data_IF_854642890551
#
_entry.id   IF_854642890551
#
_cell.length_a   1.000
_cell.length_b   1.000
_cell.length_c   1.000
_cell.angle_alpha   90.00
_cell.angle_beta   90.00
_cell.angle_gamma   90.00
#
_symmetry.space_group_name_H-M   'P 1'
#
loop_
_entity.id
_entity.type
_entity.pdbx_description
1 polymer ?
#
# COMPACT_ATOMS: atom_id res chain seq x y z
N UNK A 1 29.09 -18.05 -7.40
CA UNK A 1 28.05 -17.74 -8.03
C UNK A 1 27.41 -19.31 -8.65
N UNK A 2 26.09 -19.51 -8.74
CA UNK A 2 25.91 -20.59 -9.02
C UNK A 2 25.61 -20.52 -10.53
N UNK A 3 26.01 -21.68 -11.20
CA UNK A 3 26.09 -21.78 -12.53
C UNK A 3 25.35 -22.07 -13.39
N UNK A 4 24.54 -21.13 -13.76
CA UNK A 4 23.25 -20.59 -15.06
C UNK A 4 23.07 -21.64 -16.03
N UNK A 5 21.87 -22.32 -16.07
CA UNK A 5 21.53 -22.96 -17.07
C UNK A 5 21.95 -22.43 -18.55
N UNK A 6 21.93 -23.33 -19.26
CA UNK A 6 22.34 -23.01 -20.93
C UNK A 6 21.19 -22.00 -21.63
N UNK A 7 19.73 -22.89 -21.20
CA UNK A 7 18.96 -21.83 -21.68
C UNK A 7 18.60 -20.48 -21.07
N UNK A 8 19.08 -20.43 -19.51
CA UNK A 8 19.05 -19.12 -18.87
C UNK A 8 20.11 -18.28 -19.85
N UNK A 9 21.24 -18.56 -19.91
CA UNK A 9 22.47 -17.74 -20.52
C UNK A 9 22.24 -17.40 -21.95
N UNK A 10 21.64 -18.00 -22.53
CA UNK A 10 20.94 -17.81 -23.81
C UNK A 10 19.88 -16.79 -24.15
N UNK A 11 18.73 -16.64 -23.36
CA UNK A 11 17.77 -16.16 -22.81
C UNK A 11 18.26 -14.47 -22.66
N UNK A 12 19.25 -14.80 -21.54
CA UNK A 12 20.14 -13.42 -21.15
C UNK A 12 20.70 -12.63 -22.45
N UNK A 13 21.44 -13.72 -22.83
CA UNK A 13 22.05 -12.96 -23.78
C UNK A 13 21.01 -11.94 -25.22
N UNK A 14 19.97 -13.09 -25.21
CA UNK A 14 18.74 -11.96 -26.12
C UNK A 14 17.94 -10.93 -25.16
N UNK A 15 18.29 -10.29 -23.99
CA UNK A 15 17.77 -9.28 -23.27
C UNK A 15 16.62 -10.04 -23.00
N UNK A 16 16.17 -11.11 -22.66
CA UNK A 16 14.72 -11.71 -22.31
C UNK A 16 14.94 -12.20 -20.71
N UNK A 17 14.76 -10.65 -20.18
CA UNK A 17 15.53 -11.38 -18.87
C UNK A 17 14.51 -12.25 -17.62
N UNK A 18 13.41 -11.78 -17.90
CA UNK A 18 12.04 -12.57 -17.11
C UNK A 18 12.38 -14.47 -17.46
N UNK A 19 12.36 -14.88 -18.85
CA UNK A 19 12.37 -16.39 -18.82
C UNK A 19 13.79 -16.43 -18.57
N UNK A 20 14.76 -15.83 -18.58
CA UNK A 20 16.14 -15.97 -18.18
C UNK A 20 16.32 -16.30 -16.52
N UNK A 21 15.80 -15.65 -15.86
CA UNK A 21 15.80 -15.85 -14.62
C UNK A 21 14.87 -17.05 -14.20
N UNK A 22 13.71 -16.98 -14.94
CA UNK A 22 13.11 -18.74 -14.80
C UNK A 22 13.48 -19.81 -15.11
N UNK A 23 14.73 -19.71 -15.78
CA UNK A 23 15.27 -21.01 -16.11
C UNK A 23 16.56 -21.05 -15.39
N UNK A 24 17.01 -20.07 -14.66
CA UNK A 24 18.35 -19.71 -13.73
C UNK A 24 18.50 -21.53 -13.48
N UNK A 25 17.32 -21.93 -12.50
CA UNK A 25 17.38 -22.77 -11.30
C UNK A 25 15.77 -23.57 -11.93
N UNK A 26 15.81 -24.85 -13.26
CA UNK A 26 15.04 -25.22 -13.85
C UNK A 26 14.60 -26.39 -12.71
N UNK A 27 14.76 -26.88 -12.05
CA UNK A 27 14.31 -28.06 -10.99
C UNK A 27 14.12 -27.39 -10.04
N UNK A 28 14.18 -26.13 -9.12
CA UNK A 28 13.44 -25.62 -7.87
C UNK A 28 11.89 -25.37 -8.61
N UNK A 29 11.45 -24.61 -7.38
CA UNK A 29 9.59 -24.85 -7.15
C UNK A 29 9.86 -23.78 -8.05
N UNK A 30 8.39 -23.75 -8.54
CA UNK A 30 7.45 -23.09 -9.44
C UNK A 30 7.67 -21.47 -8.75
N UNK A 31 7.47 -21.03 -7.10
CA UNK A 31 7.61 -19.78 -6.74
C UNK A 31 9.15 -19.23 -7.12
N UNK A 32 9.87 -20.13 -6.31
CA UNK A 32 11.36 -19.32 -6.97
C UNK A 32 11.62 -19.35 -8.10
N UNK A 33 11.38 -19.98 -9.03
CA UNK A 33 11.68 -20.01 -10.53
C UNK A 33 11.16 -18.33 -10.59
N UNK A 34 10.21 -18.17 -10.46
CA UNK A 34 8.96 -16.66 -10.67
C UNK A 34 9.85 -15.87 -10.19
N UNK A 35 10.28 -15.93 -8.82
CA UNK A 35 11.05 -15.11 -7.82
C UNK A 35 12.30 -14.68 -8.70
N UNK A 36 12.85 -15.60 -9.23
CA UNK A 36 14.16 -15.14 -9.91
C UNK A 36 13.97 -14.59 -10.83
N UNK A 37 12.71 -14.91 -11.89
CA UNK A 37 12.56 -14.58 -13.09
C UNK A 37 12.13 -12.69 -12.53
N UNK A 38 11.18 -12.47 -12.16
CA UNK A 38 10.76 -11.22 -11.61
C UNK A 38 12.07 -10.55 -11.06
N UNK A 39 12.63 -10.85 -10.21
CA UNK A 39 14.15 -10.43 -10.18
C UNK A 39 15.16 -9.80 -10.98
N UNK A 40 15.55 -10.67 -12.02
CA UNK A 40 16.06 -10.39 -13.19
C UNK A 40 15.12 -9.40 -14.39
N UNK A 41 14.34 -9.61 -14.30
CA UNK A 41 13.35 -8.09 -15.03
C UNK A 41 13.72 -6.78 -14.21
N UNK A 42 13.35 -7.00 -13.10
CA UNK A 42 13.18 -5.32 -12.14
C UNK A 42 14.62 -5.31 -12.38
N UNK A 43 15.94 -6.08 -12.34
CA UNK A 43 16.92 -5.57 -12.67
C UNK A 43 17.43 -5.17 -13.69
N UNK A 44 16.90 -5.12 -14.53
CA UNK A 44 16.77 -4.33 -15.95
C UNK A 44 16.09 -3.60 -16.27
N UNK A 45 15.24 -3.64 -15.84
CA UNK A 45 13.87 -2.45 -16.19
C UNK A 45 14.45 -0.93 -15.58
N UNK A 46 13.79 0.14 -16.94
CA UNK A 46 14.54 1.33 -15.85
C UNK A 46 13.33 1.51 -15.06
N UNK A 47 14.47 2.67 -13.99
CA UNK A 47 13.26 2.63 -12.97
C UNK A 47 12.44 4.26 -13.44
N UNK A 48 11.09 3.60 -13.35
CA UNK A 48 10.04 4.36 -13.84
C UNK A 48 10.21 6.00 -12.99
N UNK A 49 10.34 7.09 -14.16
CA UNK A 49 10.39 8.60 -13.84
C UNK A 49 10.05 8.75 -12.62
N UNK A 50 10.80 9.16 -11.47
CA UNK A 50 9.56 10.00 -10.52
C UNK A 50 10.07 11.35 -9.74
N UNK A 51 10.46 11.67 -10.61
CA UNK A 51 10.76 13.12 -10.12
C UNK A 51 9.43 13.78 -11.02
N UNK A 52 8.48 14.54 -9.83
CA UNK A 52 7.43 15.10 -9.99
C UNK A 52 6.00 14.25 -10.18
N UNK A 53 6.02 12.87 -9.72
CA UNK A 53 5.03 12.28 -9.42
C UNK A 53 5.12 11.38 -8.09
N UNK A 54 3.58 12.13 -8.01
CA UNK A 54 3.00 11.29 -6.26
C UNK A 54 3.33 10.03 -6.61
N UNK A 55 4.15 9.36 -6.03
CA UNK A 55 3.68 7.91 -6.31
C UNK A 55 2.26 7.49 -5.06
N UNK A 56 1.94 8.34 -4.21
CA UNK A 56 0.88 8.04 -3.20
C UNK A 56 0.16 8.81 -3.37
N UNK A 57 -1.51 8.88 -4.02
CA UNK A 57 -2.00 9.65 -3.84
C UNK A 57 -2.79 9.50 -2.67
N UNK A 58 -1.49 10.71 -1.67
CA UNK A 58 -2.06 11.06 -0.88
C UNK A 58 -2.64 12.77 -1.25
N UNK A 59 -4.16 13.12 -1.17
CA UNK A 59 -4.99 13.73 -0.90
C UNK A 59 -3.80 14.70 0.03
N UNK A 60 -4.36 15.85 0.59
CA UNK A 60 -3.60 16.55 1.11
C UNK A 60 -4.74 16.50 2.73
N UNK A 61 -4.11 15.31 3.13
CA UNK A 61 -4.66 15.16 4.42
C UNK A 61 -3.97 15.36 5.75
N UNK A 62 -3.86 16.82 5.79
CA UNK A 62 -3.07 16.88 7.42
C UNK A 62 -4.41 17.25 7.97
N UNK A 63 -4.27 15.84 8.74
CA UNK A 63 -5.26 15.72 9.83
C UNK A 63 -5.68 16.92 11.00
N UNK A 64 -4.22 18.16 10.99
CA UNK A 64 -4.64 18.78 11.25
C UNK A 64 -5.27 20.37 11.14
N UNK A 65 -5.43 19.93 9.40
CA UNK A 65 -6.51 20.55 9.23
C UNK A 65 -7.59 20.59 7.97
N UNK A 66 -8.30 19.53 9.05
CA UNK A 66 -9.45 19.01 8.66
C UNK A 66 -10.70 20.10 8.86
N UNK A 67 -11.58 20.49 8.43
CA UNK A 67 -12.67 21.36 8.56
C UNK A 67 -13.52 20.32 9.62
N UNK A 68 -14.17 21.04 11.03
CA UNK A 68 -14.26 20.17 12.19
C UNK A 68 -13.46 19.24 12.92
N UNK A 69 -12.20 19.64 13.14
CA UNK A 69 -11.64 18.36 13.48
C UNK A 69 -12.11 18.04 15.26
N UNK A 70 -12.22 16.65 15.12
CA UNK A 70 -13.08 16.15 16.32
C UNK A 70 -11.96 15.33 16.79
N UNK A 71 -10.85 15.06 16.09
CA UNK A 71 -9.59 14.48 16.27
C UNK A 71 -8.49 15.16 17.00
N UNK A 72 -8.01 14.52 18.33
CA UNK A 72 -6.54 15.55 18.93
C UNK A 72 -5.73 14.66 19.11
N UNK A 73 -4.39 15.39 19.04
CA UNK A 73 -2.74 14.08 19.04
C UNK A 73 -3.50 14.05 20.86
N UNK A 74 -3.07 12.79 21.39
CA UNK A 74 -2.85 12.21 22.65
C UNK A 74 -1.16 11.64 22.78
N UNK A 75 -0.62 11.88 23.69
CA UNK A 75 0.86 11.60 23.44
C UNK A 75 1.66 10.46 22.62
N UNK A 76 2.91 11.37 22.04
CA UNK A 76 3.72 10.59 20.80
C UNK A 76 2.89 9.89 19.67
N UNK A 77 2.29 9.31 19.49
CA UNK A 77 1.40 8.84 18.57
C UNK A 77 -0.14 8.27 18.88
N UNK A 78 -1.09 8.66 19.84
CA UNK A 78 -2.49 8.08 20.14
C UNK A 78 -2.93 9.54 19.10
N UNK A 79 -4.37 9.09 18.18
CA UNK A 79 -5.32 9.81 18.16
C UNK A 79 -6.59 10.17 19.51
N UNK A 80 -6.88 10.78 20.04
CA UNK A 80 -8.28 10.79 20.75
C UNK A 80 -9.10 11.75 20.09
N UNK A 81 -10.36 11.36 20.36
CA UNK A 81 -11.40 11.74 19.99
C UNK A 81 -11.81 12.89 20.92
N UNK A 82 -12.22 14.03 20.17
CA UNK A 82 -13.02 15.46 21.28
C UNK A 82 -14.63 14.31 21.04
N UNK A 83 -15.07 13.67 22.19
CA UNK A 83 -16.27 12.74 22.44
C UNK A 83 -17.54 14.34 22.21
N UNK A 84 -17.49 15.23 23.05
CA UNK A 84 -18.79 15.97 22.59
C UNK A 84 -18.62 16.77 21.63
N UNK A 85 -17.88 17.32 20.76
CA UNK A 85 -17.93 17.52 19.41
C UNK A 85 -18.45 16.86 18.19
N UNK A 86 -18.23 14.88 18.60
CA UNK A 86 -18.43 14.56 17.72
C UNK A 86 -19.85 13.98 18.31
N UNK A 87 -20.00 14.02 19.11
CA UNK A 87 -21.72 13.79 19.67
C UNK A 87 -22.86 15.00 18.77
N UNK A 88 -21.94 16.35 18.62
CA UNK A 88 -22.38 17.13 18.17
C UNK A 88 -22.74 17.61 16.76
N UNK A 89 -22.26 16.81 16.34
CA UNK A 89 -21.78 16.30 14.39
C UNK A 89 -22.50 15.35 14.44
N UNK A 90 -22.86 13.89 15.52
CA UNK A 90 -23.50 13.22 14.90
C UNK A 90 -25.08 13.19 14.85
N UNK A 91 -25.60 14.25 15.44
CA UNK A 91 -26.99 14.56 15.73
C UNK A 91 -27.06 15.86 14.40
N UNK A 92 -26.53 16.44 14.25
CA UNK A 92 -26.67 17.15 12.60
C UNK A 92 -27.18 16.09 10.93
N UNK A 93 -26.28 14.76 11.47
CA UNK A 93 -26.62 13.81 10.22
C UNK A 93 -28.03 13.72 9.93
N UNK A 94 -28.47 14.10 8.79
CA UNK A 94 -29.67 14.33 8.51
C UNK A 94 -30.69 12.64 7.74
N UNK A 95 -29.59 12.22 7.44
CA UNK A 95 -29.41 10.78 6.28
C UNK A 95 -29.76 9.73 7.16
N UNK A 96 -30.74 8.59 7.12
CA UNK A 96 -31.22 7.57 8.03
C UNK A 96 -30.28 6.36 7.88
N UNK A 97 -29.33 6.19 7.09
CA UNK A 97 -28.37 5.59 6.96
C UNK A 97 -27.62 5.95 7.10
N UNK A 98 -26.61 7.01 7.39
CA UNK A 98 -25.57 7.53 7.70
C UNK A 98 -25.76 7.72 9.48
N UNK A 99 -27.03 8.29 9.64
CA UNK A 99 -27.24 8.00 11.14
C UNK A 99 -26.71 6.79 11.92
N UNK A 100 -27.82 5.83 11.18
CA UNK A 100 -27.21 4.15 11.65
C UNK A 100 -25.94 4.49 11.84
N UNK A 101 -25.22 4.22 10.60
CA UNK A 101 -23.87 4.33 10.78
C UNK A 101 -23.03 4.32 11.69
N UNK A 102 -23.47 5.57 11.99
CA UNK A 102 -22.66 6.90 12.79
C UNK A 102 -23.39 6.05 14.56
N UNK A 103 -24.14 6.00 14.74
CA UNK A 103 -24.61 5.53 15.84
C UNK A 103 -23.93 4.23 16.42
N UNK A 104 -23.67 3.40 15.64
CA UNK A 104 -22.97 2.07 15.59
C UNK A 104 -21.20 2.63 16.09
N UNK A 105 -20.52 3.45 15.05
CA UNK A 105 -19.21 3.93 15.55
C UNK A 105 -19.44 4.80 16.76
N UNK A 106 -20.42 5.33 17.27
CA UNK A 106 -19.94 5.70 18.72
C UNK A 106 -20.41 4.77 19.80
N UNK A 107 -21.07 3.89 19.35
CA UNK A 107 -21.34 2.94 20.36
C UNK A 107 -19.84 1.93 21.07
N UNK A 108 -18.89 1.69 19.41
CA UNK A 108 -17.90 0.87 19.56
C UNK A 108 -16.89 1.26 20.10
N UNK A 109 -17.34 2.79 19.97
CA UNK A 109 -16.01 3.99 20.41
C UNK A 109 -16.28 4.05 22.19
N UNK A 110 -17.46 3.80 22.65
CA UNK A 110 -17.63 4.22 23.98
C UNK A 110 -17.99 2.69 25.03
N UNK A 111 -17.58 1.74 24.32
CA UNK A 111 -16.86 0.21 24.96
C UNK A 111 -15.36 0.08 25.20
#
# INVERSE_FOLDING_TARGET
MDRMSRESELLYQHKQYFPAGFYEEKNAPLVKRYARAIRRFLEHREAIPHTGTRIYPIGNCNPWDIPSQITGHHYSSSMGVDQPKFAALAAKITDPFDRTLMERVVREMTM
#
